data_IF_738046061159
#
_entry.id   IF_738046061159
#
_cell.length_a   1.000
_cell.length_b   1.000
_cell.length_c   1.000
_cell.angle_alpha   90.00
_cell.angle_beta   90.00
_cell.angle_gamma   90.00
#
_symmetry.space_group_name_H-M   'P 1'
#
loop_
_entity.id
_entity.type
_entity.pdbx_description
1 polymer ?
#
# COMPACT_ATOMS: atom_id res chain seq x y z
N UNK A 1 -0.18 2.82 -34.97
CA UNK A 1 -1.05 1.48 -35.11
C UNK A 1 -0.40 0.63 -35.78
N UNK A 2 0.88 0.62 -36.11
CA UNK A 2 1.97 -0.52 -37.06
C UNK A 2 3.11 -0.69 -36.05
N UNK A 3 3.42 -0.18 -34.92
CA UNK A 3 4.05 -0.22 -34.03
C UNK A 3 3.64 -1.49 -33.22
N UNK A 4 2.86 -1.20 -32.82
CA UNK A 4 2.11 -2.80 -31.81
C UNK A 4 2.56 -4.09 -32.38
N UNK A 5 2.25 -3.84 -33.27
CA UNK A 5 2.38 -5.49 -33.98
C UNK A 5 3.50 -5.91 -34.33
N UNK A 6 4.82 -5.26 -34.29
CA UNK A 6 6.23 -5.37 -34.44
C UNK A 6 6.39 -6.05 -32.63
N UNK A 7 6.21 -5.12 -31.99
CA UNK A 7 6.70 -5.83 -31.02
C UNK A 7 6.12 -7.12 -30.13
N UNK A 8 4.99 -7.63 -30.15
CA UNK A 8 3.92 -8.65 -30.44
C UNK A 8 4.50 -10.21 -30.68
N UNK A 9 5.89 -9.95 -31.67
CA UNK A 9 6.46 -11.47 -32.59
C UNK A 9 7.98 -11.51 -31.92
N UNK A 10 8.09 -10.80 -30.50
CA UNK A 10 9.37 -10.98 -30.14
C UNK A 10 9.67 -11.47 -28.64
N UNK A 11 8.70 -11.27 -27.66
CA UNK A 11 8.68 -11.35 -26.47
C UNK A 11 7.18 -11.71 -26.16
N UNK A 12 7.58 -13.76 -25.33
CA UNK A 12 6.06 -14.27 -25.19
C UNK A 12 5.49 -13.67 -23.99
N UNK A 13 5.14 -12.46 -24.15
CA UNK A 13 4.51 -11.66 -22.82
C UNK A 13 2.61 -11.31 -22.76
N UNK A 14 2.38 -11.16 -22.99
CA UNK A 14 1.15 -10.11 -22.34
C UNK A 14 1.57 -8.52 -22.40
N UNK A 15 0.18 -7.91 -23.17
CA UNK A 15 0.45 -6.23 -23.43
C UNK A 15 -0.55 -5.50 -22.32
N UNK A 16 0.26 -4.66 -21.67
CA UNK A 16 -0.60 -4.04 -21.11
C UNK A 16 -1.19 -2.50 -21.07
N UNK A 17 -1.65 -2.04 -21.92
CA UNK A 17 -1.82 -0.29 -22.10
C UNK A 17 -1.69 0.60 -20.69
N UNK A 18 -0.70 1.42 -21.05
CA UNK A 18 -1.41 2.42 -19.52
C UNK A 18 -2.18 3.69 -20.08
N UNK A 19 -3.18 3.81 -19.47
CA UNK A 19 -4.59 4.65 -19.72
C UNK A 19 -5.02 4.61 -21.07
N UNK A 20 -5.28 3.27 -21.59
CA UNK A 20 -6.17 3.42 -22.83
C UNK A 20 -7.54 2.59 -22.10
N UNK A 21 -8.74 2.55 -23.18
CA UNK A 21 -9.81 2.65 -22.41
C UNK A 21 -10.32 1.27 -23.41
N UNK A 22 -9.15 0.00 -23.90
CA UNK A 22 -9.37 -1.21 -24.48
C UNK A 22 -8.35 -1.56 -24.59
N UNK A 23 -9.10 -3.05 -24.42
CA UNK A 23 -7.80 -3.94 -23.84
C UNK A 23 -7.28 -4.27 -22.94
N UNK A 24 -6.17 -5.41 -22.20
CA UNK A 24 -5.46 -5.26 -21.18
C UNK A 24 -4.97 -3.89 -20.72
N UNK A 25 -5.53 -3.43 -19.22
CA UNK A 25 -5.10 -1.92 -19.12
C UNK A 25 -4.33 -1.37 -17.92
N UNK A 26 -3.75 -0.83 -17.82
CA UNK A 26 -3.64 -0.34 -16.50
C UNK A 26 -3.74 1.21 -16.10
N UNK A 27 -4.50 1.68 -15.34
CA UNK A 27 -4.92 3.07 -15.08
C UNK A 27 -4.04 3.67 -13.92
N UNK A 28 -3.89 4.87 -14.08
CA UNK A 28 -3.18 5.90 -13.07
C UNK A 28 -4.08 6.80 -12.72
N UNK A 29 -4.90 6.52 -12.67
CA UNK A 29 -6.09 7.55 -11.95
C UNK A 29 -7.21 6.66 -11.68
N UNK A 30 -8.17 7.40 -10.64
CA UNK A 30 -9.50 6.87 -10.75
C UNK A 30 -10.71 7.16 -11.72
N UNK A 31 -11.20 5.98 -12.14
CA UNK A 31 -11.80 6.45 -13.17
C UNK A 31 -13.51 6.55 -12.44
N UNK A 32 -13.69 7.99 -13.33
CA UNK A 32 -14.94 8.12 -13.07
C UNK A 32 -16.52 7.98 -13.01
N UNK A 33 -16.35 6.43 -13.82
CA UNK A 33 -17.14 5.77 -14.09
C UNK A 33 -16.88 4.31 -13.96
N UNK A 34 -17.97 3.18 -14.00
CA UNK A 34 -17.97 1.62 -14.19
C UNK A 34 -17.18 1.74 -15.37
N UNK A 35 -15.64 0.78 -15.45
CA UNK A 35 -15.26 0.29 -16.43
C UNK A 35 -16.42 -0.91 -17.20
N UNK A 36 -16.63 -0.79 -18.74
CA UNK A 36 -17.23 -1.99 -19.50
C UNK A 36 -16.38 -3.42 -18.97
N UNK A 37 -17.48 -3.91 -18.88
CA UNK A 37 -16.40 -5.69 -18.58
C UNK A 37 -15.63 -5.88 -19.92
N UNK A 38 -14.38 -5.49 -20.01
CA UNK A 38 -13.33 -6.27 -21.34
C UNK A 38 -12.33 -7.35 -20.77
N UNK A 39 -11.45 -6.64 -21.01
CA UNK A 39 -9.78 -7.49 -20.67
C UNK A 39 -9.60 -7.12 -18.97
N UNK A 40 -8.34 -7.66 -18.27
CA UNK A 40 -8.16 -7.36 -17.31
C UNK A 40 -7.64 -5.90 -17.01
N UNK A 41 -8.00 -5.37 -15.83
CA UNK A 41 -7.86 -4.04 -15.96
C UNK A 41 -7.02 -4.03 -14.51
N UNK A 42 -6.03 -3.53 -14.29
CA UNK A 42 -4.85 -2.73 -13.26
C UNK A 42 -5.19 -1.55 -12.67
N UNK A 43 -5.17 -1.40 -12.17
CA UNK A 43 -4.75 0.17 -11.45
C UNK A 43 -3.07 0.21 -10.53
N UNK A 44 -2.35 1.25 -10.86
CA UNK A 44 -1.32 2.15 -10.52
C UNK A 44 -1.76 3.31 -9.27
N UNK A 45 -2.35 3.53 -8.72
CA UNK A 45 -2.55 4.60 -8.14
C UNK A 45 -2.27 4.41 -6.74
N UNK A 46 -1.82 5.73 -6.21
CA UNK A 46 -0.76 5.88 -5.46
C UNK A 46 -2.21 5.51 -3.63
N UNK A 47 -2.00 5.20 -2.93
CA UNK A 47 -2.51 4.67 -1.31
C UNK A 47 -3.17 6.23 -1.41
N UNK A 48 -2.77 7.23 -1.21
CA UNK A 48 -2.94 8.47 -0.38
C UNK A 48 -4.18 9.53 -1.41
N UNK A 49 -4.51 8.68 -2.69
CA UNK A 49 -5.04 9.36 -4.07
C UNK A 49 -6.31 8.48 -3.71
N UNK A 50 -6.46 6.62 -2.80
CA UNK A 50 -7.06 5.99 -3.14
C UNK A 50 -7.88 6.77 -1.42
N UNK A 51 -7.15 6.91 -0.48
CA UNK A 51 -7.57 7.29 0.56
C UNK A 51 -6.71 8.86 1.53
N UNK A 52 -7.30 9.28 1.45
CA UNK A 52 -6.89 10.75 2.07
C UNK A 52 -6.26 10.53 3.57
N UNK A 53 -5.16 11.31 3.63
CA UNK A 53 -4.26 10.99 4.90
C UNK A 53 -4.04 9.86 4.88
N UNK A 54 -4.11 8.83 4.57
CA UNK A 54 -3.21 7.63 4.76
C UNK A 54 -1.96 7.27 3.53
N UNK A 55 -1.13 6.86 4.33
CA UNK A 55 -0.10 6.87 3.20
C UNK A 55 0.73 5.86 4.04
N UNK A 56 2.04 5.19 3.41
CA UNK A 56 2.76 3.61 4.40
C UNK A 56 2.91 4.21 5.43
N UNK A 57 3.41 5.52 6.07
CA UNK A 57 4.09 5.74 7.34
C UNK A 57 3.40 5.21 8.16
N UNK A 58 1.32 6.20 8.02
CA UNK A 58 0.30 5.70 9.02
C UNK A 58 0.13 4.58 8.89
N UNK A 59 0.61 3.52 8.10
CA UNK A 59 0.30 1.98 7.90
C UNK A 59 1.22 1.31 8.62
N UNK A 60 2.24 2.15 9.15
CA UNK A 60 2.80 1.62 9.95
C UNK A 60 3.25 1.55 11.42
N UNK A 61 2.15 2.72 11.55
CA UNK A 61 2.31 3.66 13.05
C UNK A 61 1.03 2.51 13.81
N UNK A 62 0.00 2.01 12.85
CA UNK A 62 -0.77 1.20 13.01
C UNK A 62 -0.68 -0.22 13.53
N UNK A 63 -0.60 -0.15 15.30
CA UNK A 63 -0.32 -1.39 15.24
C UNK A 63 -1.02 -2.53 15.28
N UNK A 64 -1.99 -2.26 14.32
CA UNK A 64 -3.63 -3.35 14.40
C UNK A 64 -3.77 -3.78 13.27
N UNK A 65 -2.98 -5.15 12.78
CA UNK A 65 -2.85 -5.73 11.39
C UNK A 65 -4.67 -5.99 11.03
N UNK A 66 -5.07 -6.51 11.78
CA UNK A 66 -6.46 -6.40 11.54
C UNK A 66 -7.45 -5.43 10.75
N UNK A 67 -6.95 -4.41 11.36
CA UNK A 67 -7.53 -3.31 10.81
C UNK A 67 -6.93 -3.08 9.85
N UNK A 68 -5.74 -2.94 9.46
CA UNK A 68 -4.67 -2.99 8.10
C UNK A 68 -5.31 -4.03 7.17
N UNK A 69 -5.87 -5.33 7.45
CA UNK A 69 -6.27 -6.15 6.36
C UNK A 69 -7.93 -5.82 6.20
N UNK A 70 -8.91 -5.38 7.06
CA UNK A 70 -10.21 -4.17 6.53
C UNK A 70 -10.27 -3.14 5.77
N UNK A 71 -8.81 -2.77 6.18
CA UNK A 71 -8.46 -1.41 4.77
C UNK A 71 -8.30 -1.84 3.53
N UNK A 72 -7.34 -2.76 3.45
CA UNK A 72 -7.69 -3.95 2.23
C UNK A 72 -8.63 -4.35 1.47
N UNK A 73 -9.25 -4.80 2.06
CA UNK A 73 -10.70 -5.48 1.86
C UNK A 73 -11.80 -4.11 1.51
N UNK A 74 -11.43 -2.95 2.61
CA UNK A 74 -12.14 -1.53 1.61
C UNK A 74 -12.07 -1.11 0.58
N UNK A 75 -10.82 -1.26 0.33
CA UNK A 75 -9.72 -0.70 -0.85
C UNK A 75 -10.16 -1.62 -2.19
N UNK A 76 -10.01 -2.80 -1.61
CA UNK A 76 -10.30 -4.02 -2.99
C UNK A 76 -11.62 -3.51 -3.88
N UNK A 77 -12.78 -3.46 -2.53
CA UNK A 77 -14.27 -3.22 -3.12
C UNK A 77 -14.22 -2.21 -3.78
N UNK A 78 -13.87 -1.32 -3.05
CA UNK A 78 -14.01 0.05 -4.06
C UNK A 78 -13.78 -0.43 -5.65
N UNK A 79 -12.32 -0.35 -5.73
CA UNK A 79 -11.79 -1.01 -6.81
C UNK A 79 -12.18 -1.88 -7.91
N UNK A 80 -13.26 -3.60 -7.23
CA UNK A 80 -13.83 -4.26 -7.76
C UNK A 80 -15.17 -3.66 -8.09
N UNK A 81 -15.50 -3.13 -7.30
CA UNK A 81 -16.91 -1.89 -8.00
C UNK A 81 -16.74 -1.17 -9.51
N UNK A 82 -15.37 -0.64 -9.74
CA UNK A 82 -15.12 0.25 -10.80
C UNK A 82 -14.54 -0.66 -11.45
N UNK A 83 -14.77 -2.42 -11.56
CA UNK A 83 -13.90 -3.25 -12.42
C UNK A 83 -12.69 -3.04 -12.36
N UNK A 84 -12.27 -3.24 -11.33
CA UNK A 84 -10.42 -3.27 -11.48
C UNK A 84 -10.59 -4.69 -10.94
N UNK A 85 -9.42 -5.83 -11.34
CA UNK A 85 -9.05 -6.68 -11.36
C UNK A 85 -8.01 -6.85 -10.27
N UNK A 86 -6.84 -5.73 -10.37
CA UNK A 86 -5.76 -6.16 -9.75
C UNK A 86 -5.34 -4.44 -8.91
N UNK A 87 -4.21 -4.34 -8.52
CA UNK A 87 -3.64 -3.27 -7.42
C UNK A 87 -2.69 -3.19 -7.23
N UNK A 88 -1.45 -1.84 -8.40
CA UNK A 88 -0.02 -1.86 -7.99
C UNK A 88 0.04 -0.78 -6.80
N UNK A 89 0.75 -1.76 -5.47
CA UNK A 89 0.77 -0.67 -4.57
C UNK A 89 1.95 -1.46 -3.80
N UNK A 90 2.46 -0.98 -2.96
CA UNK A 90 3.51 -1.30 -1.79
C UNK A 90 4.54 -0.43 -1.44
N UNK A 91 5.42 -0.39 -0.67
CA UNK A 91 7.01 0.20 -0.20
C UNK A 91 7.81 -1.04 0.08
N UNK A 92 8.61 -1.04 -0.18
CA UNK A 92 10.03 -2.10 0.35
C UNK A 92 10.93 -1.94 0.47
N UNK A 93 11.75 -0.34 0.45
CA UNK A 93 12.59 -0.84 1.27
C UNK A 93 11.84 0.15 2.45
N UNK A 94 12.35 -0.43 3.64
CA UNK A 94 12.89 0.57 4.99
C UNK A 94 13.10 1.62 5.09
N UNK A 95 13.01 2.51 6.50
CA UNK A 95 13.35 3.78 6.84
C UNK A 95 14.53 3.60 7.26
N UNK A 96 15.65 4.05 6.47
CA UNK A 96 17.15 3.67 6.60
C UNK A 96 17.49 5.42 7.55
N UNK A 97 17.23 5.94 7.60
CA UNK A 97 17.56 7.25 7.63
C UNK A 97 16.31 8.53 8.29
N UNK A 98 16.97 9.20 9.55
CA UNK A 98 15.72 9.59 9.89
C UNK A 98 15.78 11.49 9.75
N UNK A 99 16.54 11.95 8.22
CA UNK A 99 16.23 13.02 7.84
C UNK A 99 15.66 13.11 6.47
N UNK A 100 14.96 12.04 5.87
CA UNK A 100 14.35 12.25 4.90
C UNK A 100 12.74 11.49 5.18
N UNK A 101 11.42 12.83 5.29
CA UNK A 101 10.04 12.10 5.71
C UNK A 101 9.73 10.82 4.89
N UNK A 102 9.53 10.22 5.63
CA UNK A 102 9.17 8.84 4.91
C UNK A 102 8.12 8.45 4.63
N UNK A 103 7.57 9.44 4.35
CA UNK A 103 5.42 8.74 3.84
C UNK A 103 5.29 8.33 2.94
N UNK A 104 6.30 7.49 2.40
CA UNK A 104 6.16 6.44 1.09
C UNK A 104 6.46 5.17 1.75
N UNK A 105 7.06 5.27 3.32
CA UNK A 105 7.59 4.02 3.54
C UNK A 105 6.70 3.40 5.01
N UNK A 106 7.02 2.27 5.09
CA UNK A 106 6.37 1.73 6.42
C UNK A 106 6.72 1.39 7.32
N UNK A 107 7.91 1.30 7.65
CA UNK A 107 8.99 0.95 8.82
C UNK A 107 10.48 1.10 8.53
N UNK A 108 11.28 1.57 9.90
CA UNK A 108 12.35 0.96 10.52
C UNK A 108 12.73 -0.87 10.04
N UNK A 109 11.54 -1.53 10.17
CA UNK A 109 11.50 -2.55 10.56
C UNK A 109 10.96 -2.91 9.31
N UNK A 110 12.05 -4.36 9.07
CA UNK A 110 11.61 -5.12 7.28
C UNK A 110 10.37 -6.17 8.06
N UNK A 111 10.31 -6.76 9.08
CA UNK A 111 9.23 -7.50 9.29
C UNK A 111 7.87 -6.91 9.87
N UNK A 112 8.17 -5.39 10.19
CA UNK A 112 6.85 -4.67 10.44
C UNK A 112 6.24 -4.17 8.76
N UNK A 113 7.36 -3.84 8.23
CA UNK A 113 7.13 -3.25 6.55
C UNK A 113 6.41 -4.67 5.96
N UNK A 114 7.02 -6.24 6.33
CA UNK A 114 6.33 -7.14 5.47
C UNK A 114 5.37 -7.61 5.84
N UNK A 115 5.08 -7.15 7.35
CA UNK A 115 3.32 -7.78 8.14
C UNK A 115 2.62 -7.03 7.76
N UNK A 116 2.45 -5.62 7.70
CA UNK A 116 1.72 -4.48 6.94
C UNK A 116 1.47 -4.55 5.66
N UNK A 117 1.77 -5.06 4.80
CA UNK A 117 1.93 -5.42 3.20
C UNK A 117 1.26 -6.65 3.20
N UNK A 118 1.38 -7.72 3.56
CA UNK A 118 0.90 -8.86 3.87
C UNK A 118 -0.41 -9.00 4.10
N UNK A 119 -0.82 -7.96 5.33
CA UNK A 119 -2.15 -7.97 5.41
C UNK A 119 -2.95 -6.83 4.62
N UNK A 120 -2.59 -6.00 4.08
CA UNK A 120 -3.16 -5.33 3.06
C UNK A 120 -3.34 -6.35 2.00
N UNK A 121 -2.38 -7.16 1.63
CA UNK A 121 -2.32 -8.32 0.07
C UNK A 121 -3.59 -8.94 0.38
N UNK A 122 -4.18 -9.72 2.01
CA UNK A 122 -4.72 -9.95 1.87
C UNK A 122 -6.19 -9.68 1.88
N UNK A 123 -6.49 -8.46 2.73
CA UNK A 123 -7.65 -8.00 2.37
C UNK A 123 -8.08 -7.82 1.09
N UNK A 124 -6.90 -7.05 0.08
CA UNK A 124 -7.04 -6.78 -1.16
C UNK A 124 -7.81 -8.52 -1.86
N UNK A 125 -7.36 -9.36 -1.87
CA UNK A 125 -7.58 -10.89 -1.88
C UNK A 125 -8.64 -11.29 -2.19
N UNK A 126 -9.27 -10.81 -0.37
CA UNK A 126 -10.23 -11.46 0.05
C UNK A 126 -11.75 -10.57 -0.71
N UNK A 127 -11.51 -9.27 -1.19
CA UNK A 127 -11.92 -8.55 -1.57
C UNK A 127 -12.37 -9.02 -3.17
N UNK A 128 -11.51 -9.80 -3.89
CA UNK A 128 -11.50 -10.33 -5.54
C UNK A 128 -10.22 -9.07 -6.32
N UNK A 129 -10.08 -8.38 -5.84
CA UNK A 129 -8.60 -7.62 -6.28
C UNK A 129 -7.32 -8.89 -6.21
N UNK A 130 -6.85 -8.78 -7.05
CA UNK A 130 -5.31 -9.39 -7.02
C UNK A 130 -3.88 -8.31 -6.68
N UNK A 131 -3.38 -8.57 -5.32
CA UNK A 131 -2.30 -7.55 -5.47
C UNK A 131 -1.64 -8.08 -5.96
N UNK A 132 -0.67 -6.36 -6.52
CA UNK A 132 0.52 -7.19 -6.97
C UNK A 132 1.65 -5.98 -6.73
N UNK A 133 2.75 -6.09 -6.11
CA UNK A 133 4.00 -5.70 -5.26
C UNK A 133 4.52 -4.87 -6.67
N UNK A 134 5.01 -3.53 -5.72
CA UNK A 134 5.81 -2.69 -7.00
C UNK A 134 7.05 -2.16 -5.72
N UNK A 135 7.92 -2.83 -6.86
CA UNK A 135 9.47 -2.90 -6.84
C UNK A 135 9.79 -2.28 -7.99
N UNK A 136 9.54 -0.94 -8.45
CA UNK A 136 10.31 -0.21 -9.19
C UNK A 136 11.10 0.58 -8.01
N UNK A 137 10.41 0.90 -7.34
CA UNK A 137 11.44 2.11 -6.27
C UNK A 137 12.41 1.00 -5.58
N UNK A 138 12.60 0.02 -5.79
CA UNK A 138 13.59 -1.09 -5.03
C UNK A 138 12.98 -1.79 -4.05
N UNK A 139 13.71 -2.51 -3.42
CA UNK A 139 13.55 -3.36 -2.47
C UNK A 139 14.71 -3.38 -1.12
N UNK A 140 13.92 -4.18 -0.27
CA UNK A 140 15.11 -4.71 0.87
C UNK A 140 14.72 -6.08 0.63
N UNK A 141 16.23 -7.16 1.19
CA UNK A 141 16.00 -8.42 0.63
C UNK A 141 15.56 -8.89 2.20
N UNK A 142 15.59 -8.56 3.23
CA UNK A 142 14.71 -8.51 4.37
C UNK A 142 13.15 -8.59 4.56
N UNK A 143 12.90 -7.68 4.03
CA UNK A 143 11.18 -7.20 3.55
C UNK A 143 11.10 -8.70 2.76
N UNK A 144 11.87 -8.99 1.56
CA UNK A 144 11.57 -10.15 0.60
C UNK A 144 11.26 -11.18 1.82
N UNK A 145 12.04 -11.51 2.10
CA UNK A 145 12.79 -13.00 2.74
C UNK A 145 11.28 -13.16 4.27
N UNK A 146 11.07 -11.82 4.91
CA UNK A 146 9.93 -11.94 5.55
C UNK A 146 8.65 -11.77 5.01
N UNK A 147 8.10 -11.90 3.57
CA UNK A 147 7.03 -11.58 3.02
C UNK A 147 6.96 -13.10 2.49
N UNK A 148 8.03 -14.35 1.86
CA UNK A 148 8.05 -15.21 1.76
C UNK A 148 7.58 -16.24 3.01
N UNK A 149 8.60 -16.06 3.95
CA UNK A 149 8.02 -16.60 5.24
C UNK A 149 6.31 -16.93 5.77
N UNK A 150 5.95 -15.25 5.14
CA UNK A 150 4.18 -15.17 5.48
C UNK A 150 3.34 -15.52 4.29
N UNK A 151 4.29 -16.42 3.44
CA UNK A 151 3.61 -16.78 2.15
C UNK A 151 2.36 -15.78 1.35
N UNK A 152 3.39 -14.37 1.91
CA UNK A 152 2.58 -13.30 0.98
C UNK A 152 3.43 -13.10 -0.49
N UNK A 153 3.85 -14.03 -0.99
CA UNK A 153 4.21 -14.10 -2.96
C UNK A 153 3.24 -14.31 -3.90
N UNK A 154 2.60 -12.76 -4.28
CA UNK A 154 1.87 -11.92 -5.21
C UNK A 154 2.55 -11.70 -6.27
N UNK A 155 1.89 -11.12 -7.70
CA UNK A 155 2.69 -10.88 -9.05
C UNK A 155 3.53 -9.71 -8.65
N UNK A 156 4.07 -9.23 -9.61
CA UNK A 156 4.89 -7.80 -9.12
C UNK A 156 5.60 -7.13 -9.96
N UNK A 157 5.70 -5.70 -10.11
CA UNK A 157 6.16 -5.26 -11.42
C UNK A 157 7.65 -4.60 -10.93
N UNK A 158 7.93 -4.60 -11.96
CA UNK A 158 9.73 -4.11 -11.72
C UNK A 158 10.12 -2.96 -13.41
N UNK A 159 11.13 -2.41 -13.08
CA UNK A 159 11.45 -1.53 -14.29
C UNK A 159 12.55 -2.04 -15.28
N UNK A 160 12.83 -3.14 -15.05
CA UNK A 160 13.99 -3.79 -16.09
C UNK A 160 13.96 -5.63 -14.92
N UNK A 161 14.35 -6.26 -15.85
CA UNK A 161 14.35 -8.14 -16.05
C UNK A 161 15.45 -8.38 -14.95
N UNK A 162 16.60 -7.57 -14.82
CA UNK A 162 17.49 -8.05 -13.83
C UNK A 162 16.75 -8.10 -12.69
N UNK A 163 16.48 -6.98 -12.37
CA UNK A 163 15.73 -6.94 -11.09
C UNK A 163 14.71 -8.27 -10.62
N UNK A 164 13.46 -8.36 -11.30
CA UNK A 164 13.35 -9.74 -11.55
C UNK A 164 13.87 -11.14 -11.44
N UNK A 165 14.71 -11.26 -11.88
CA UNK A 165 15.87 -12.56 -12.07
C UNK A 165 16.48 -12.60 -10.32
N UNK A 166 16.56 -11.17 -9.75
CA UNK A 166 17.09 -11.28 -8.79
C UNK A 166 16.18 -11.07 -7.83
N UNK A 167 15.11 -10.69 -7.53
CA UNK A 167 14.04 -11.04 -6.78
C UNK A 167 13.79 -12.58 -6.65
N UNK A 168 13.50 -13.32 -7.76
CA UNK A 168 13.38 -14.57 -7.83
C UNK A 168 14.45 -15.58 -7.71
N UNK A 169 15.60 -15.38 -7.19
CA UNK A 169 16.83 -16.26 -6.46
C UNK A 169 16.49 -15.66 -5.34
N UNK A 170 15.92 -14.78 -5.29
CA UNK A 170 15.81 -14.70 -2.93
C UNK A 170 14.56 -16.32 -2.80
N UNK A 171 13.68 -16.82 -3.89
CA UNK A 171 12.42 -17.61 -4.19
C UNK A 171 11.44 -16.90 -4.22
N UNK A 172 11.24 -15.86 -3.91
CA UNK A 172 9.72 -14.93 -4.97
C UNK A 172 9.48 -15.34 -6.08
N UNK A 173 9.12 -16.69 -6.75
CA UNK A 173 8.38 -17.41 -7.90
C UNK A 173 7.31 -16.98 -8.23
N UNK A 174 6.49 -16.00 -8.98
CA UNK A 174 5.43 -15.45 -9.97
C UNK A 174 5.64 -14.59 -10.74
N UNK A 175 4.73 -14.61 -11.67
CA UNK A 175 4.37 -13.76 -12.95
C UNK A 175 4.97 -12.22 -12.19
N UNK A 176 5.42 -11.93 -13.12
CA UNK A 176 5.87 -10.06 -13.07
C UNK A 176 5.48 -9.40 -14.50
N UNK A 177 5.19 -7.87 -13.87
CA UNK A 177 5.27 -6.84 -14.98
C UNK A 177 6.91 -6.18 -15.47
N UNK A 178 6.99 -6.27 -16.47
CA UNK A 178 8.22 -5.07 -16.44
C UNK A 178 7.43 -3.84 -17.42
N UNK A 179 7.73 -2.52 -16.62
CA UNK A 179 7.13 -0.99 -16.89
C UNK A 179 7.89 -0.78 -18.30
N UNK A 180 7.66 -0.64 -19.11
CA UNK A 180 8.17 0.09 -20.36
C UNK A 180 7.66 1.94 -20.47
N UNK A 181 7.17 2.22 -19.46
CA UNK A 181 6.65 3.70 -19.47
C UNK A 181 4.91 3.50 -19.58
N UNK A 182 4.68 3.84 -21.55
CA UNK A 182 3.17 3.61 -21.82
C UNK A 182 2.93 2.14 -21.98
N UNK A 183 3.69 1.05 -21.89
CA UNK A 183 2.94 -0.75 -21.78
C UNK A 183 3.39 -0.85 -20.80
N UNK A 184 3.23 -2.22 -20.22
CA UNK A 184 3.64 -3.14 -19.11
C UNK A 184 3.69 -4.09 -20.06
N UNK A 185 4.64 -5.09 -19.85
CA UNK A 185 4.95 -6.50 -20.28
C UNK A 185 4.77 -7.35 -19.43
N UNK A 186 3.64 -8.40 -18.96
CA UNK A 186 3.41 -8.82 -18.60
C UNK A 186 4.43 -10.75 -19.04
N UNK A 187 4.98 -11.08 -17.65
CA UNK A 187 6.24 -12.06 -18.04
C UNK A 187 5.48 -13.52 -17.19
N UNK A 188 5.74 -14.85 -17.86
CA UNK A 188 5.93 -15.92 -16.91
C UNK A 188 4.30 -15.74 -16.54
N UNK A 189 3.57 -15.46 -16.79
CA UNK A 189 2.08 -15.81 -17.03
C UNK A 189 1.17 -15.21 -18.33
N UNK A 190 -0.14 -15.07 -18.05
CA UNK A 190 -1.24 -14.75 -18.41
C UNK A 190 -2.44 -13.80 -17.83
N UNK A 191 -3.08 -12.76 -18.23
CA UNK A 191 -3.80 -12.06 -18.10
C UNK A 191 -4.90 -12.45 -16.83
N UNK A 192 -5.37 -14.16 -16.97
CA UNK A 192 -6.49 -14.73 -16.13
C UNK A 192 -5.46 -15.15 -14.71
N UNK A 193 -4.47 -15.17 -14.41
CA UNK A 193 -3.29 -14.93 -13.10
C UNK A 193 -3.61 -14.16 -12.42
N UNK A 194 -4.31 -12.72 -12.80
CA UNK A 194 -4.45 -11.05 -12.56
C UNK A 194 -6.04 -10.66 -12.50
N UNK A 195 -6.55 -11.73 -12.19
CA UNK A 195 -8.47 -11.54 -11.95
C UNK A 195 -8.81 -12.41 -10.89
N UNK A 196 -9.70 -12.46 -10.02
CA UNK A 196 -10.10 -13.05 -9.25
C UNK A 196 -12.05 -12.86 -9.65
N UNK A 197 -12.74 -14.43 -9.63
CA UNK A 197 -14.26 -14.25 -10.01
C UNK A 197 -14.94 -14.16 -9.13
N UNK A 198 -13.92 -14.20 -7.91
CA UNK A 198 -15.42 -13.56 -6.76
C UNK A 198 -15.24 -12.13 -6.79
N UNK A 199 -16.18 -11.74 -5.45
CA UNK A 199 -16.54 -10.04 -5.18
C UNK A 199 -16.93 -10.20 -3.75
N UNK A 200 -17.05 -9.78 -2.99
CA UNK A 200 -17.01 -9.27 -1.69
C UNK A 200 -18.00 -8.20 -1.52
N UNK A 201 -19.13 -8.73 -1.23
CA UNK A 201 -20.13 -8.27 -0.88
C UNK A 201 -21.01 -7.64 0.32
N UNK A 202 -19.80 -7.53 1.16
CA UNK A 202 -20.25 -6.96 2.76
C UNK A 202 -20.00 -5.51 2.55
N UNK A 203 -20.78 -4.52 3.14
CA UNK A 203 -20.77 -3.41 3.41
C UNK A 203 -19.42 -2.26 3.09
N UNK A 204 -19.62 -1.37 2.49
CA UNK A 204 -18.87 -0.27 2.08
C UNK A 204 -19.12 0.95 3.06
N UNK A 205 -17.79 0.85 3.56
CA UNK A 205 -17.20 1.89 4.52
C UNK A 205 -15.75 2.45 4.65
N UNK A 206 -14.88 3.12 3.66
CA UNK A 206 -13.97 3.70 3.60
C UNK A 206 -13.60 4.60 4.37
N UNK A 207 -14.31 5.41 4.80
CA UNK A 207 -14.69 6.93 5.88
C UNK A 207 -14.37 6.30 7.04
N UNK A 208 -14.95 5.12 7.70
CA UNK A 208 -15.07 4.26 9.06
C UNK A 208 -13.71 3.55 9.50
N UNK A 209 -13.36 3.05 8.08
CA UNK A 209 -11.82 2.34 7.93
C UNK A 209 -11.17 3.42 8.14
N UNK A 210 -10.96 4.05 7.38
CA UNK A 210 -9.89 5.69 7.48
C UNK A 210 -9.60 5.89 8.68
N UNK A 211 -11.20 6.62 9.80
CA UNK A 211 -10.87 6.87 10.97
C UNK A 211 -10.56 5.73 11.69
N UNK A 212 -10.76 4.75 11.66
CA UNK A 212 -10.38 3.68 12.64
C UNK A 212 -8.11 3.26 12.45
N UNK A 213 -8.14 3.42 11.15
CA UNK A 213 -6.80 3.68 10.91
C UNK A 213 -5.84 4.88 11.60
N UNK A 214 -6.00 5.61 11.71
CA UNK A 214 -5.90 7.59 12.32
C UNK A 214 -5.88 6.89 13.66
N UNK A 215 -7.16 6.55 14.09
CA UNK A 215 -7.02 6.55 15.75
C UNK A 215 -6.20 5.41 15.99
N UNK A 216 -6.22 4.43 15.57
CA UNK A 216 -4.91 3.59 16.00
C UNK A 216 -3.73 3.49 15.49
N UNK A 217 -2.80 4.94 15.01
CA UNK A 217 -2.11 5.22 14.52
C UNK A 217 -1.68 6.93 15.50
N UNK A 218 -2.38 7.25 16.52
CA UNK A 218 -2.06 8.12 17.23
C UNK A 218 -0.44 7.48 18.33
N UNK A 219 0.47 8.01 17.88
CA UNK A 219 2.02 7.57 18.55
C UNK A 219 2.18 8.61 19.55
N UNK A 220 2.21 8.04 21.01
CA UNK A 220 2.71 8.80 22.20
C UNK A 220 4.53 9.03 21.99
N UNK A 221 5.31 10.10 22.21
CA UNK A 221 6.33 10.38 22.59
C UNK A 221 6.32 10.60 23.95
N UNK A 222 7.76 9.79 24.34
CA UNK A 222 7.94 9.59 25.79
C UNK A 222 6.77 10.04 27.01
N UNK A 223 6.46 8.58 27.00
CA UNK A 223 5.19 8.14 27.47
C UNK A 223 5.48 8.71 29.08
N UNK A 224 6.63 8.56 29.56
CA UNK A 224 7.21 8.65 31.29
C UNK A 224 6.78 10.22 31.25
N UNK A 225 7.04 11.28 30.45
CA UNK A 225 7.49 12.33 31.01
C UNK A 225 5.67 13.42 30.41
N UNK A 226 5.36 13.10 31.23
CA UNK A 226 4.40 14.56 31.67
C UNK A 226 2.89 14.56 31.69
N UNK A 227 2.63 15.37 32.34
CA UNK A 227 1.69 16.51 33.22
C UNK A 227 0.70 17.43 32.21
N UNK A 228 0.22 16.46 30.86
CA UNK A 228 -0.57 17.26 30.19
C UNK A 228 -0.01 18.23 28.88
N UNK A 229 1.22 18.68 29.04
CA UNK A 229 1.58 20.35 28.32
C UNK A 229 2.59 20.15 27.25
N UNK A 230 2.28 18.65 26.51
CA UNK A 230 3.02 18.58 25.61
C UNK A 230 2.37 18.87 23.67
N UNK A 231 3.81 18.78 22.96
CA UNK A 231 3.35 19.32 21.59
C UNK A 231 2.20 18.41 20.79
N UNK A 232 1.48 18.86 19.93
CA UNK A 232 0.95 18.08 18.94
C UNK A 232 1.45 18.66 18.17
N UNK A 233 1.70 16.97 17.10
CA UNK A 233 2.25 16.97 15.75
C UNK A 233 1.86 16.36 14.90
N UNK A 234 0.79 17.25 13.61
CA UNK A 234 -0.36 16.62 12.43
C UNK A 234 0.54 16.84 10.68
N UNK A 235 0.54 15.45 10.56
CA UNK A 235 1.64 15.20 9.38
C UNK A 235 3.03 15.73 9.31
N UNK A 236 4.15 15.75 10.69
CA UNK A 236 4.92 16.25 11.03
C UNK A 236 5.73 15.44 11.96
N UNK A 237 6.94 15.05 12.10
CA UNK A 237 7.92 14.06 12.60
C UNK A 237 8.61 14.97 13.14
N UNK A 238 8.68 14.99 14.63
CA UNK A 238 9.59 16.19 15.30
C UNK A 238 10.99 15.66 15.22
N UNK A 239 12.25 16.42 14.49
CA UNK A 239 13.95 16.40 14.51
C UNK A 239 14.05 15.56 16.09
N UNK A 240 13.44 16.24 17.24
CA UNK A 240 13.86 16.50 18.45
C UNK A 240 12.58 16.39 19.05
N UNK A 241 12.10 15.36 20.02
CA UNK A 241 11.34 14.71 21.03
C UNK A 241 11.26 16.01 22.06
N UNK A 242 10.37 16.90 22.35
CA UNK A 242 9.98 17.67 23.61
C UNK A 242 10.42 17.27 24.93
N UNK A 243 10.96 18.10 25.63
CA UNK A 243 11.33 17.61 27.25
C UNK A 243 9.54 17.37 27.61
N UNK A 244 8.34 17.85 27.10
CA UNK A 244 7.30 18.06 27.45
C UNK A 244 6.78 16.92 27.24
N UNK A 245 6.92 16.00 26.61
CA UNK A 245 6.64 14.85 26.12
C UNK A 245 5.49 15.52 24.48
N UNK A 246 5.16 14.08 23.63
CA UNK A 246 5.02 14.80 22.19
C UNK A 246 3.93 13.75 21.99
N UNK A 247 2.61 14.02 21.25
CA UNK A 247 2.07 13.34 20.40
C UNK A 247 1.64 13.79 18.76
N UNK A 248 1.80 12.80 17.96
CA UNK A 248 1.90 12.35 16.18
C UNK A 248 0.62 12.14 16.05
N UNK A 249 0.10 12.89 15.20
CA UNK A 249 -1.11 12.53 14.24
C UNK A 249 -0.90 12.62 12.67
N UNK A 250 -1.58 11.86 12.42
CA UNK A 250 -1.44 11.76 10.97
C UNK A 250 -2.53 12.71 9.99
N UNK A 251 -3.50 13.37 10.79
CA UNK A 251 -4.69 14.22 10.29
C UNK A 251 -5.21 15.14 11.09
N UNK A 252 -5.50 16.21 10.15
CA UNK A 252 -6.04 17.75 10.97
C UNK A 252 -7.50 17.13 11.45
N UNK A 253 -8.09 16.06 11.72
CA UNK A 253 -9.80 15.72 11.77
C UNK A 253 -9.93 16.60 13.11
N UNK A 254 -10.89 17.64 13.15
CA UNK A 254 -11.48 17.92 14.67
C UNK A 254 -11.23 17.07 15.67
N UNK A 255 -11.95 15.80 15.15
CA UNK A 255 -12.58 14.20 16.15
C UNK A 255 -10.88 14.22 16.60
N UNK A 256 -10.15 14.14 15.73
CA UNK A 256 -8.72 13.24 16.11
C UNK A 256 -7.50 13.85 16.87
N UNK A 257 -7.69 15.63 16.33
CA UNK A 257 -6.97 16.11 17.53
C UNK A 257 -7.39 16.56 18.45
N UNK A 258 -8.44 16.17 18.94
CA UNK A 258 -9.24 15.95 20.63
C UNK A 258 -9.07 14.86 21.38
N UNK A 259 -8.70 13.29 20.45
CA UNK A 259 -8.37 12.10 20.83
C UNK A 259 -7.06 12.46 20.83
N UNK A 260 -5.76 13.11 20.46
CA UNK A 260 -4.69 13.25 20.87
C UNK A 260 -4.76 14.53 22.02
N UNK A 261 -5.17 15.36 22.31
CA UNK A 261 -5.27 16.06 23.85
C UNK A 261 -5.77 15.00 24.44
N UNK A 262 -6.44 14.12 24.87
CA UNK A 262 -7.23 13.26 25.63
C UNK A 262 -5.67 11.98 25.61
N UNK A 263 -5.09 12.03 24.52
CA UNK A 263 -3.72 10.61 24.97
C UNK A 263 -2.58 11.50 25.93
N UNK A 264 -2.66 12.83 25.53
CA UNK A 264 -1.57 13.79 26.24
C UNK A 264 -1.58 13.77 27.57
N UNK A 265 -3.50 14.03 27.89
CA UNK A 265 -3.73 13.88 29.29
C UNK A 265 -4.23 12.63 30.41
N UNK A 266 -3.46 11.50 29.05
CA UNK A 266 -3.51 10.36 29.52
C UNK A 266 -5.13 9.30 30.35
N UNK A 267 -5.91 10.22 29.27
CA UNK A 267 -7.39 9.65 29.23
C UNK A 267 -7.43 8.65 28.57
N UNK A 268 -7.18 8.87 27.21
CA UNK A 268 -7.11 7.62 27.09
C UNK A 268 -5.71 6.73 26.09
N UNK A 269 -5.58 6.05 25.89
CA UNK A 269 -4.07 5.48 25.36
C UNK A 269 -3.88 5.61 24.15
N UNK A 270 -2.58 5.87 24.00
CA UNK A 270 -1.75 5.86 22.84
C UNK A 270 -1.94 3.97 22.04
N UNK A 271 -2.31 4.31 20.91
CA UNK A 271 -2.38 3.05 20.09
C UNK A 271 -1.51 2.39 19.18
N UNK A 272 -0.95 3.99 18.48
CA UNK A 272 -0.25 3.96 17.53
C UNK A 272 1.40 3.53 17.81
N UNK A 273 2.04 2.78 17.14
CA UNK A 273 3.95 2.76 17.70
C UNK A 273 4.34 3.53 16.90
N UNK A 274 5.49 4.11 17.03
CA UNK A 274 6.35 4.88 16.81
C UNK A 274 7.16 4.09 15.68
N UNK A 275 7.46 3.99 14.36
CA UNK A 275 7.65 3.19 13.50
C UNK A 275 9.08 3.62 12.77
N UNK A 276 9.26 5.28 12.82
CA UNK A 276 10.32 5.82 11.95
C UNK A 276 11.86 6.15 13.34
#
# INVERSE_FOLDING_TARGET
MYLVSALGLLLSGEIFLVNADTGNTVLTSVPSSILPASDVVGADIPLDVLLRDIDYLVLGACSDFSVIEALGRQIGRYLKSLGVDFWVFGSFKVIADEKTVPFDRISKSPYLTAHTIASLSRGLQIAGVVPVFDFRKGYDIDVIQALISRRAIYPFVVNDTDVAKSIKEQGFFRPYFVDMGNIWLLSEGNASYLEYSWEDLAPFDLEGIRREILRKSIVLLKPETFEGKGKIFIRELPERIPSDGAVVIFAGDPWLVELAKAVLKRKEPATGRKNW
#
